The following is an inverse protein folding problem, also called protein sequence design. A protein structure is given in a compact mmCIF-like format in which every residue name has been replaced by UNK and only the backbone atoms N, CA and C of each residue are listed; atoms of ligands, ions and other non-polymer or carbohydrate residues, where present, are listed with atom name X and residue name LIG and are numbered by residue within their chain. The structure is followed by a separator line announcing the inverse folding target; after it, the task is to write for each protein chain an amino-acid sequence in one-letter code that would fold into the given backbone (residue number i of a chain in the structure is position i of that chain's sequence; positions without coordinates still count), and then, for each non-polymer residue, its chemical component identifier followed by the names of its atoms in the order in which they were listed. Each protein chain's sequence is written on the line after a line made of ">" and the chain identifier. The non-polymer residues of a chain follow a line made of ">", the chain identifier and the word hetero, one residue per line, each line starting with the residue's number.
data_IF_459113456811
#
_entry.id   IF_459113456811
#
_cell.length_a   1.000
_cell.length_b   1.000
_cell.length_c   1.000
_cell.angle_alpha   90.00
_cell.angle_beta   90.00
_cell.angle_gamma   90.00
#
_symmetry.space_group_name_H-M   'P 1'
#
loop_
_entity.id
_entity.type
_entity.pdbx_description
1 polymer ?
#
# COMPACT_ATOMS: atom_id res chain seq x y z
N UNK A 1 3.18 -4.71 -15.46
CA UNK A 1 1.94 -4.10 -14.40
C UNK A 1 1.07 -5.17 -13.97
N UNK A 2 1.00 -5.56 -12.65
CA UNK A 2 0.10 -6.44 -12.35
C UNK A 2 -1.25 -6.15 -12.80
N UNK A 3 -2.00 -7.43 -12.89
CA UNK A 3 -3.39 -7.24 -13.39
C UNK A 3 -4.47 -6.54 -12.22
N UNK A 4 -5.23 -5.99 -12.41
CA UNK A 4 -6.23 -5.62 -11.87
C UNK A 4 -7.31 -6.51 -11.20
N UNK A 5 -7.99 -6.31 -10.28
CA UNK A 5 -9.03 -7.37 -9.98
C UNK A 5 -10.39 -6.47 -10.62
N UNK A 6 -11.44 -6.98 -11.15
CA UNK A 6 -12.45 -6.49 -11.91
C UNK A 6 -12.53 -5.25 -10.79
N UNK A 7 -13.46 -5.95 -9.53
CA UNK A 7 -14.69 -5.52 -8.93
C UNK A 7 -14.20 -4.64 -8.10
N UNK A 8 -12.41 -3.96 -8.06
CA UNK A 8 -11.79 -3.08 -7.35
C UNK A 8 -11.57 -1.94 -8.34
N UNK A 9 -11.31 -2.99 -9.87
CA UNK A 9 -11.43 -2.20 -10.98
C UNK A 9 -12.70 -0.90 -11.10
N UNK A 10 -14.00 -1.53 -11.06
CA UNK A 10 -14.77 -0.90 -11.01
C UNK A 10 -15.23 -0.18 -10.00
N UNK A 11 -14.89 -0.28 -8.96
CA UNK A 11 -15.26 0.49 -7.55
C UNK A 11 -14.39 2.00 -7.70
N UNK A 12 -12.70 1.78 -8.40
CA UNK A 12 -12.26 2.54 -8.74
C UNK A 12 -12.94 3.68 -9.97
N UNK A 13 -13.42 2.93 -10.84
CA UNK A 13 -14.42 4.15 -12.00
C UNK A 13 -15.54 4.51 -11.75
N UNK A 14 -16.04 3.89 -10.73
CA UNK A 14 -17.58 4.27 -10.27
C UNK A 14 -17.06 5.35 -9.19
N UNK A 15 -16.55 5.80 -8.54
CA UNK A 15 -16.10 7.02 -7.83
C UNK A 15 -16.87 8.25 -8.28
N UNK A 16 -17.83 8.90 -7.27
CA UNK A 16 -18.44 10.17 -7.31
C UNK A 16 -17.01 11.29 -7.51
N UNK A 17 -16.75 11.79 -8.29
CA UNK A 17 -16.21 13.23 -8.50
C UNK A 17 -16.71 14.56 -9.03
N UNK A 18 -17.73 14.37 -8.88
CA UNK A 18 -19.00 15.74 -9.19
C UNK A 18 -18.50 16.80 -7.89
N UNK A 19 -17.76 16.35 -7.02
CA UNK A 19 -17.29 17.41 -6.25
C UNK A 19 -15.74 17.76 -6.27
N UNK A 20 -15.55 19.35 -6.58
CA UNK A 20 -14.25 19.96 -6.78
C UNK A 20 -13.32 18.64 -6.19
N UNK A 21 -11.67 18.24 -6.65
CA UNK A 21 -10.44 18.03 -6.30
C UNK A 21 -10.62 18.69 -4.65
N UNK A 22 -9.64 18.00 -3.65
CA UNK A 22 -9.16 18.65 -2.46
C UNK A 22 -7.88 19.54 -2.85
N UNK A 23 -7.93 20.76 -2.34
CA UNK A 23 -6.72 21.49 -2.12
C UNK A 23 -4.95 20.23 -2.00
N UNK A 24 -4.06 20.43 -2.12
CA UNK A 24 -2.78 19.79 -2.71
C UNK A 24 -2.23 19.47 -1.11
N UNK A 25 -2.81 20.40 -0.05
CA UNK A 25 -2.53 20.35 1.21
C UNK A 25 -3.20 19.75 2.51
N UNK A 26 -4.50 19.54 1.86
CA UNK A 26 -5.40 19.04 2.53
C UNK A 26 -5.33 17.16 2.08
N UNK A 27 -4.58 16.88 1.00
CA UNK A 27 -4.36 15.36 0.66
C UNK A 27 -3.82 14.72 1.32
N UNK A 28 -4.16 13.46 1.71
CA UNK A 28 -3.08 12.17 2.40
C UNK A 28 -1.85 11.92 1.17
N UNK A 29 -0.75 12.09 2.13
CA UNK A 29 0.42 11.41 1.54
C UNK A 29 0.26 10.16 1.15
N UNK A 30 1.46 9.36 1.20
CA UNK A 30 1.75 7.88 0.85
C UNK A 30 2.81 7.23 1.46
N UNK A 31 2.17 6.54 2.01
CA UNK A 31 2.46 5.45 3.55
C UNK A 31 3.79 4.50 2.35
N UNK A 32 3.66 3.99 1.63
CA UNK A 32 4.30 3.30 0.60
C UNK A 32 4.03 4.45 -0.88
N UNK A 33 5.24 4.27 -2.10
CA UNK A 33 5.24 4.79 -2.51
C UNK A 33 4.23 4.82 -4.07
N UNK A 34 3.52 5.56 -4.21
CA UNK A 34 2.51 5.18 -5.31
C UNK A 34 2.85 4.21 -6.88
N UNK A 35 2.13 3.18 -6.56
CA UNK A 35 2.60 2.70 -8.00
C UNK A 35 2.59 2.81 -9.06
N UNK A 36 2.11 3.74 -9.69
CA UNK A 36 1.61 4.50 -10.46
C UNK A 36 3.03 5.54 -10.58
N UNK A 37 3.63 6.00 -9.88
CA UNK A 37 5.45 6.73 -9.92
C UNK A 37 6.24 5.87 -10.57
N UNK A 38 6.37 4.42 -10.55
CA UNK A 38 7.05 3.60 -10.81
C UNK A 38 6.88 2.59 -12.06
N UNK A 39 5.51 2.92 -12.61
CA UNK A 39 5.10 2.71 -13.70
C UNK A 39 5.35 3.61 -14.94
N UNK A 40 5.10 5.18 -14.93
CA UNK A 40 5.31 6.60 -15.27
C UNK A 40 6.34 6.67 -15.98
N UNK A 41 7.27 6.38 -15.78
CA UNK A 41 8.06 6.03 -16.56
C UNK A 41 8.68 5.44 -18.12
N UNK A 42 8.91 6.26 -19.10
CA UNK A 42 9.01 5.72 -20.57
C UNK A 42 10.28 4.80 -20.71
N UNK A 43 10.91 5.48 -19.75
CA UNK A 43 12.72 4.96 -19.60
C UNK A 43 13.07 3.83 -18.84
N UNK A 44 13.09 2.32 -19.08
CA UNK A 44 13.05 1.40 -18.35
C UNK A 44 14.47 1.57 -17.01
N UNK A 45 14.86 2.31 -17.73
CA UNK A 45 16.93 2.31 -16.65
C UNK A 45 15.45 3.02 -15.36
N UNK A 46 14.83 3.96 -15.61
CA UNK A 46 14.71 4.84 -14.55
C UNK A 46 13.60 3.98 -14.25
N UNK A 47 12.83 3.01 -14.79
CA UNK A 47 12.07 2.13 -13.63
C UNK A 47 12.81 1.18 -12.66
N UNK A 48 14.09 0.39 -13.65
CA UNK A 48 14.38 -0.19 -12.63
C UNK A 48 15.46 0.61 -11.01
N UNK A 49 15.47 1.60 -11.46
CA UNK A 49 16.19 2.77 -10.61
C UNK A 49 15.38 2.93 -9.82
N UNK A 50 14.18 3.20 -10.11
CA UNK A 50 12.74 3.12 -8.87
C UNK A 50 12.86 2.23 -8.09
N UNK A 51 12.48 0.78 -8.57
CA UNK A 51 12.22 -0.76 -7.95
C UNK A 51 13.45 -0.94 -7.14
N UNK A 52 14.57 -0.43 -7.67
CA UNK A 52 15.85 -0.95 -6.54
C UNK A 52 15.63 -0.34 -5.74
N UNK A 53 15.94 1.19 -5.89
CA UNK A 53 15.91 2.03 -4.64
C UNK A 53 14.56 2.07 -3.64
N UNK A 54 13.61 1.34 -4.32
CA UNK A 54 12.39 1.06 -3.26
C UNK A 54 13.22 -0.52 -2.62
N UNK A 55 13.41 -1.26 -2.80
CA UNK A 55 13.78 -2.54 -2.64
C UNK A 55 14.97 -2.44 -1.31
N UNK A 56 15.88 -1.37 -1.79
CA UNK A 56 17.04 -1.21 -0.53
C UNK A 56 16.40 -0.53 0.69
N UNK A 57 15.64 0.90 0.17
CA UNK A 57 14.54 1.30 1.28
C UNK A 57 13.92 0.32 2.16
N UNK A 58 13.11 0.01 1.72
CA UNK A 58 11.89 -1.04 2.29
C UNK A 58 12.36 -1.77 3.56
N UNK A 59 13.46 -2.59 3.77
CA UNK A 59 13.84 -3.14 5.08
C UNK A 59 13.57 -1.82 5.95
N UNK A 60 14.55 -1.01 6.20
CA UNK A 60 14.15 0.13 6.97
C UNK A 60 13.12 1.24 7.13
N UNK A 61 12.66 1.20 5.38
CA UNK A 61 11.27 2.23 6.02
C UNK A 61 10.19 1.11 6.45
N UNK A 62 9.84 -0.17 6.34
CA UNK A 62 8.81 -0.65 7.39
C UNK A 62 9.45 -0.97 8.57
N UNK A 63 10.48 -0.96 8.73
CA UNK A 63 10.57 -0.62 10.58
C UNK A 63 10.48 0.74 11.04
N UNK A 64 10.57 1.27 10.14
CA UNK A 64 10.26 3.19 10.45
C UNK A 64 8.82 3.53 10.60
N UNK A 65 7.77 2.54 9.95
CA UNK A 65 6.42 2.55 9.70
C UNK A 65 5.61 1.68 10.95
N UNK A 66 6.27 0.78 11.63
CA UNK A 66 6.40 0.19 13.06
C UNK A 66 6.18 1.02 14.37
N UNK A 67 7.60 1.86 14.62
CA UNK A 67 7.97 2.57 15.40
C UNK A 67 6.58 3.80 15.69
N UNK A 68 6.27 3.86 16.90
CA UNK A 68 5.42 4.44 17.51
C UNK A 68 5.62 6.11 17.34
N UNK A 69 4.68 6.64 16.94
CA UNK A 69 4.60 8.16 16.55
C UNK A 69 5.63 8.73 15.76
N UNK A 70 5.81 7.61 14.58
CA UNK A 70 6.12 7.98 13.03
C UNK A 70 5.23 8.27 12.37
N UNK A 71 5.38 9.42 11.43
CA UNK A 71 4.23 10.13 10.99
C UNK A 71 4.75 10.15 9.52
N UNK A 72 4.37 8.63 8.44
CA UNK A 72 5.62 8.87 7.17
C UNK A 72 3.77 8.75 5.87
N UNK A 73 2.42 9.44 6.55
CA UNK A 73 1.56 9.50 6.23
C UNK A 73 1.49 10.71 5.15
N UNK A 74 2.49 11.47 5.62
CA UNK A 74 2.93 13.10 4.97
C UNK A 74 3.59 13.13 3.51
N UNK A 75 4.03 11.82 3.15
CA UNK A 75 5.14 11.91 1.97
C UNK A 75 4.00 12.28 0.56
N UNK A 76 4.15 13.84 0.09
CA UNK A 76 3.64 13.22 -0.75
C UNK A 76 4.53 12.46 -2.53
N UNK A 77 3.47 12.48 -3.45
CA UNK A 77 4.03 11.47 -4.64
C UNK A 77 5.29 12.33 -4.82
N UNK A 78 5.32 13.32 -4.62
CA UNK A 78 6.99 14.17 -5.66
C UNK A 78 8.01 13.82 -4.73
N UNK A 79 7.89 13.92 -3.58
CA UNK A 79 9.26 13.48 -2.96
C UNK A 79 9.40 12.07 -2.90
N UNK A 80 8.23 11.20 -2.82
CA UNK A 80 8.42 9.71 -3.33
C UNK A 80 9.64 9.90 -4.93
N UNK A 81 8.75 10.07 -5.63
CA UNK A 81 9.42 10.40 -6.91
C UNK A 81 11.10 10.89 -7.00
N UNK A 82 11.58 11.76 -6.43
CA UNK A 82 12.78 12.42 -5.74
C UNK A 82 13.30 11.10 -4.86
N UNK A 83 12.92 11.10 -4.16
CA UNK A 83 13.88 9.43 -3.05
C UNK A 83 14.01 8.24 -4.02
N UNK A 84 13.19 7.84 -4.78
CA UNK A 84 13.14 6.73 -5.90
C UNK A 84 14.12 7.01 -6.83
N UNK A 85 14.46 8.57 -7.23
CA UNK A 85 15.39 8.95 -8.13
C UNK A 85 16.65 8.54 -7.99
N UNK A 86 17.31 8.45 -6.88
CA UNK A 86 18.25 8.25 -5.61
C UNK A 86 17.89 10.15 -5.80
N UNK A 87 18.88 10.29 -4.11
CA UNK A 87 19.46 11.79 -3.96
C UNK A 87 20.94 12.24 -3.55
N UNK A 88 21.25 13.12 -5.28
CA UNK A 88 22.52 13.29 -4.79
C UNK A 88 23.75 13.98 -3.29
N UNK A 89 24.48 13.45 -3.68
CA UNK A 89 25.36 13.68 -2.31
C UNK A 89 24.94 15.68 -1.93
N UNK A 90 25.94 16.31 -3.30
CA UNK A 90 25.64 17.64 -3.44
C UNK A 90 24.66 18.35 -3.51
N UNK A 91 23.68 18.52 -2.70
CA UNK A 91 22.72 19.17 -2.98
C UNK A 91 23.05 21.01 -2.30
N UNK A 92 23.10 22.29 -3.16
CA UNK A 92 23.59 23.17 -2.76
C UNK A 92 22.15 23.87 -2.22
N UNK A 93 21.95 24.13 -1.06
CA UNK A 93 20.76 24.62 -0.07
C UNK A 93 20.19 25.93 -1.04
N UNK A 94 21.11 26.78 -1.85
CA UNK A 94 20.89 27.93 -2.68
C UNK A 94 19.45 27.90 -3.42
N UNK A 95 19.65 26.58 -3.90
CA UNK A 95 18.29 26.07 -4.63
C UNK A 95 17.12 25.51 -4.31
N UNK A 96 16.13 25.70 -5.11
CA UNK A 96 14.25 25.01 -4.84
C UNK A 96 14.87 23.33 -4.86
N UNK A 97 15.42 23.30 -5.84
CA UNK A 97 16.05 21.72 -5.90
C UNK A 97 16.85 20.79 -4.31
N UNK A 98 17.55 22.37 -4.08
CA UNK A 98 18.24 21.64 -2.35
C UNK A 98 17.94 21.66 -1.29
N UNK A 99 16.92 22.80 -1.33
CA UNK A 99 16.10 22.70 0.07
C UNK A 99 14.92 21.62 -0.25
N UNK A 100 14.75 21.12 -1.27
CA UNK A 100 13.53 19.73 -1.25
C UNK A 100 14.34 18.67 -1.32
N UNK A 101 15.99 18.56 -0.82
CA UNK A 101 16.96 17.31 -0.74
C UNK A 101 16.89 17.48 0.20
N UNK A 102 17.02 18.49 1.09
CA UNK A 102 17.17 18.56 2.63
C UNK A 102 15.52 18.07 3.47
N UNK A 103 14.67 18.60 2.78
CA UNK A 103 13.53 18.02 3.29
C UNK A 103 13.58 16.18 3.26
N UNK A 104 13.53 15.86 1.87
CA UNK A 104 13.84 14.33 1.66
C UNK A 104 14.67 13.79 2.93
N UNK A 105 16.14 14.04 2.92
CA UNK A 105 17.25 13.72 4.15
C UNK A 105 16.48 13.94 5.44
N UNK A 106 15.48 14.44 5.95
CA UNK A 106 15.09 15.13 6.90
C UNK A 106 13.19 13.95 6.91
N UNK A 107 13.06 13.35 6.41
CA UNK A 107 12.07 12.75 5.79
C UNK A 107 11.96 11.15 5.77
N UNK A 108 13.47 11.01 5.14
CA UNK A 108 13.90 9.46 5.55
C UNK A 108 15.11 9.69 5.60
N UNK A 109 15.45 10.30 6.89
CA UNK A 109 16.85 10.41 7.11
C UNK A 109 17.51 9.08 8.27
N UNK A 110 16.76 8.64 8.61
CA UNK A 110 17.05 7.15 9.57
C UNK A 110 17.19 6.11 8.52
N UNK A 111 16.18 6.54 7.18
CA UNK A 111 16.80 5.58 6.08
C UNK A 111 18.40 5.32 5.50
N UNK A 112 18.59 7.10 5.37
CA UNK A 112 19.95 7.76 5.16
C UNK A 112 21.15 7.31 6.18
N UNK A 113 20.98 7.00 7.58
CA UNK A 113 21.73 7.21 8.66
C UNK A 113 22.21 5.54 8.67
N UNK A 114 21.60 4.96 7.95
CA UNK A 114 22.18 3.35 8.50
C UNK A 114 23.21 3.20 7.18
N UNK A 115 24.27 2.68 7.92
CA UNK A 115 25.38 2.31 7.21
C UNK A 115 25.14 1.25 6.10
N UNK A 116 24.21 0.10 6.11
CA UNK A 116 23.69 -0.22 4.81
C UNK A 116 23.38 -0.01 3.70
N UNK A 117 22.59 1.31 3.82
CA UNK A 117 21.81 1.88 3.07
C UNK A 117 22.98 2.95 2.35
N UNK A 118 23.40 2.91 1.31
CA UNK A 118 23.76 3.41 1.13
C UNK A 118 23.54 3.39 -1.66
N UNK A 119 22.53 5.05 -1.18
CA UNK A 119 22.25 4.66 -3.13
C UNK A 119 23.46 4.76 -4.01
N UNK A 120 24.37 4.83 -3.34
CA UNK A 120 25.94 5.02 -4.40
C UNK A 120 26.81 3.63 -4.21
N UNK A 121 26.46 3.00 -3.34
CA UNK A 121 26.85 1.50 -3.45
C UNK A 121 26.01 0.59 -4.37
N UNK A 122 26.60 -0.23 -4.90
CA UNK A 122 26.35 -1.44 -5.90
C UNK A 122 26.06 -2.68 -4.46
N UNK A 123 26.05 -2.70 -3.00
CA UNK A 123 26.08 -3.64 -2.64
C UNK A 123 24.36 -4.24 -3.14
N UNK A 124 24.68 -5.54 -2.95
CA UNK A 124 23.72 -6.85 -3.60
C UNK A 124 22.11 -6.50 -2.30
N UNK A 125 21.10 -6.17 -2.83
CA UNK A 125 19.59 -6.39 -2.05
C UNK A 125 18.99 -7.39 -2.26
N UNK A 126 18.24 -7.67 -0.90
CA UNK A 126 17.85 -9.14 0.04
C UNK A 126 16.28 -9.04 -0.22
N UNK A 127 15.48 -9.10 -1.16
CA UNK A 127 14.15 -9.51 -1.45
C UNK A 127 13.48 -10.45 -1.70
N UNK A 128 12.29 -10.86 -0.22
CA UNK A 128 11.76 -12.59 -0.02
C UNK A 128 13.29 -13.85 -0.92
N UNK A 129 14.29 -13.68 -0.52
CA UNK A 129 15.46 -14.59 -0.65
C UNK A 129 16.37 -14.49 -1.70
N UNK A 130 15.67 -13.61 -2.64
CA UNK A 130 16.84 -13.45 -3.84
C UNK A 130 17.40 -11.90 -3.57
N UNK A 131 18.55 -12.63 -4.08
CA UNK A 131 19.19 -11.34 -3.77
C UNK A 131 20.05 -10.66 -5.34
N UNK A 132 20.19 -9.54 -5.25
CA UNK A 132 20.47 -8.96 -7.04
C UNK A 132 21.10 -7.04 -6.63
N UNK A 133 21.62 -6.94 -7.16
CA UNK A 133 22.54 -5.74 -7.42
C UNK A 133 21.45 -4.63 -7.52
N UNK A 134 20.65 -4.90 -8.84
CA UNK A 134 19.35 -4.36 -9.68
C UNK A 134 18.01 -5.20 -9.47
N UNK A 135 17.34 -4.77 -9.74
CA UNK A 135 16.19 -5.72 -9.75
C UNK A 135 15.80 -6.04 -10.93
N UNK A 136 16.00 -7.53 -11.22
CA UNK A 136 15.58 -8.11 -12.43
C UNK A 136 14.25 -7.93 -13.30
N UNK A 137 14.22 -7.70 -14.53
CA UNK A 137 13.38 -7.58 -15.15
C UNK A 137 12.16 -8.57 -14.86
N UNK A 138 12.36 -9.90 -14.87
CA UNK A 138 11.45 -11.41 -14.27
C UNK A 138 10.94 -10.46 -13.01
N UNK A 139 11.66 -9.73 -12.14
CA UNK A 139 11.35 -9.62 -10.70
C UNK A 139 10.34 -8.50 -10.79
N UNK A 140 10.80 -7.43 -11.64
CA UNK A 140 9.70 -6.34 -11.43
C UNK A 140 8.36 -6.22 -11.31
N UNK A 141 7.81 -6.97 -12.30
CA UNK A 141 6.07 -7.52 -12.03
C UNK A 141 5.77 -8.11 -10.81
N UNK A 142 6.76 -8.28 -9.42
CA UNK A 142 6.50 -9.37 -8.39
C UNK A 142 6.91 -7.92 -7.36
N UNK A 143 7.53 -7.29 -7.45
CA UNK A 143 7.96 -5.85 -7.11
C UNK A 143 6.86 -4.70 -6.99
N UNK A 144 6.29 -4.67 -8.33
CA UNK A 144 5.52 -4.25 -8.58
C UNK A 144 4.14 -4.59 -7.29
N UNK A 145 3.91 -5.53 -7.73
CA UNK A 145 2.55 -6.12 -6.84
C UNK A 145 2.96 -6.07 -5.44
N UNK A 146 4.54 -6.88 -4.71
CA UNK A 146 4.47 -6.34 -3.25
C UNK A 146 4.08 -4.13 -3.08
N UNK A 147 4.33 -3.48 -3.93
CA UNK A 147 4.25 -1.86 -3.62
C UNK A 147 2.62 -1.77 -3.26
N UNK A 148 2.13 -2.13 -4.18
CA UNK A 148 0.32 -2.63 -4.26
C UNK A 148 -0.34 -3.44 -3.31
N UNK A 149 0.09 -4.36 -2.46
CA UNK A 149 0.10 -5.15 -1.64
C UNK A 149 0.25 -4.08 -0.30
N UNK A 150 1.67 -3.89 -0.26
CA UNK A 150 1.88 -3.08 1.12
C UNK A 150 1.13 -1.44 0.95
N UNK A 151 0.87 -0.88 -0.08
CA UNK A 151 0.23 0.33 -0.36
C UNK A 151 -1.42 0.51 0.32
N UNK A 152 -1.87 -0.79 -0.32
CA UNK A 152 -3.58 -1.36 0.21
C UNK A 152 -3.52 -1.49 2.09
N UNK A 153 -2.19 -2.08 2.53
CA UNK A 153 -2.20 -2.56 3.66
C UNK A 153 -2.07 -1.24 4.74
N UNK A 154 -0.86 -0.86 4.14
CA UNK A 154 -1.27 0.63 5.28
C UNK A 154 -1.91 1.53 5.06
N UNK A 155 -2.92 1.90 3.82
CA UNK A 155 -3.82 2.37 3.46
C UNK A 155 -5.30 2.46 4.29
N UNK A 156 -5.60 0.88 4.18
CA UNK A 156 -6.31 0.25 4.97
C UNK A 156 -6.41 0.97 6.58
N UNK A 157 -5.06 0.57 6.89
CA UNK A 157 -4.73 0.92 8.30
C UNK A 157 -5.09 2.49 8.81
N UNK A 158 -4.38 3.44 7.84
CA UNK A 158 -4.70 4.88 7.88
C UNK A 158 -5.88 5.02 7.99
N UNK A 159 -6.81 4.67 6.85
CA UNK A 159 -8.41 4.95 7.00
C UNK A 159 -8.71 4.32 8.17
N UNK A 160 -8.82 3.39 9.49
CA UNK A 160 -9.41 2.81 10.18
C UNK A 160 -8.97 3.58 11.19
N UNK A 161 -7.97 3.49 11.28
CA UNK A 161 -7.72 4.73 12.37
C UNK A 161 -8.43 6.14 12.53
N UNK A 162 -7.96 7.06 11.27
CA UNK A 162 -8.88 8.14 11.07
C UNK A 162 -10.44 7.58 11.25
N UNK A 163 -11.25 6.94 10.65
CA UNK A 163 -13.07 7.24 10.87
C UNK A 163 -13.19 6.42 12.73
N UNK A 164 -11.94 5.48 12.84
CA UNK A 164 -12.40 5.33 14.26
C UNK A 164 -11.16 5.61 15.41
N UNK A 165 -10.76 7.18 16.10
CA UNK A 165 -10.10 7.18 16.29
C UNK A 165 -9.78 6.57 17.60
N UNK A 166 -8.62 6.24 18.24
CA UNK A 166 -8.81 6.29 19.54
C UNK A 166 -8.78 7.03 20.30
N UNK A 167 -9.47 7.13 21.50
CA UNK A 167 -9.47 7.95 22.66
C UNK A 167 -8.68 8.16 23.61
N UNK A 168 -8.20 6.86 24.01
CA UNK A 168 -7.29 6.33 24.76
C UNK A 168 -5.80 6.75 24.23
N UNK A 169 -5.36 6.41 23.31
CA UNK A 169 -4.65 6.03 22.62
C UNK A 169 -3.34 4.93 22.95
N UNK A 170 -4.47 4.11 23.58
CA UNK A 170 -3.63 3.16 24.86
C UNK A 170 -3.07 2.19 23.24
N UNK A 171 -1.66 1.27 23.34
CA UNK A 171 -1.20 0.21 22.91
C UNK A 171 -2.13 -0.55 23.02
N UNK A 172 -3.00 -1.38 23.98
CA UNK A 172 -3.79 -1.95 23.65
C UNK A 172 -4.84 -2.43 22.63
N UNK A 173 -5.39 -1.05 22.78
CA UNK A 173 -6.59 -0.74 21.39
C UNK A 173 -5.81 -0.76 20.28
N UNK A 174 -5.12 -0.26 19.85
CA UNK A 174 -4.04 -0.23 18.87
C UNK A 174 -3.38 -1.83 18.19
N UNK A 175 -3.13 -2.36 19.48
CA UNK A 175 -3.00 -3.72 19.10
C UNK A 175 -4.22 -4.94 18.80
N UNK A 176 -4.93 -4.25 19.33
CA UNK A 176 -6.82 -5.15 19.00
C UNK A 176 -7.00 -4.89 17.67
N UNK A 177 -6.57 -3.55 17.13
CA UNK A 177 -6.74 -2.54 15.55
C UNK A 177 -6.30 -3.69 14.93
N UNK A 178 -4.77 -3.55 15.22
CA UNK A 178 -3.94 -4.00 14.66
C UNK A 178 -4.51 -5.89 13.95
N UNK A 179 -4.68 -6.43 14.76
CA UNK A 179 -4.97 -7.91 14.92
C UNK A 179 -6.29 -7.94 13.96
N UNK A 180 -7.12 -6.96 14.20
CA UNK A 180 -8.33 -7.40 13.17
C UNK A 180 -8.01 -7.29 12.13
N UNK A 181 -7.46 -6.44 11.63
CA UNK A 181 -7.28 -5.60 10.38
C UNK A 181 -5.72 -6.93 9.95
N UNK A 182 -4.99 -7.22 10.74
CA UNK A 182 -4.26 -8.41 9.86
C UNK A 182 -4.70 -9.46 9.15
N UNK A 183 -6.14 -10.04 10.19
CA UNK A 183 -7.26 -10.91 9.53
C UNK A 183 -7.50 -11.10 8.11
N UNK A 184 -7.08 -9.97 7.53
CA UNK A 184 -7.62 -9.68 6.02
C UNK A 184 -6.32 -10.17 5.00
N UNK A 185 -5.04 -10.54 5.49
CA UNK A 185 -4.04 -10.65 4.77
C UNK A 185 -3.45 -12.13 5.36
N UNK A 186 -2.70 -12.54 4.41
CA UNK A 186 -2.66 -13.91 4.72
C UNK A 186 -1.33 -14.24 5.75
N UNK A 187 -1.12 -14.94 6.43
CA UNK A 187 -0.16 -15.22 7.90
C UNK A 187 -0.75 -13.81 8.95
N UNK A 188 -1.31 -13.01 8.68
CA UNK A 188 -1.84 -12.44 9.53
C UNK A 188 -0.80 -10.90 9.61
N UNK A 189 -0.10 -10.65 8.76
CA UNK A 189 1.22 -9.96 7.84
C UNK A 189 1.05 -8.60 8.00
N UNK A 190 -0.07 -7.54 8.84
CA UNK A 190 -0.51 -6.44 8.25
C UNK A 190 0.10 -5.24 7.48
N UNK A 191 1.87 -5.24 8.61
CA UNK A 191 2.95 -4.52 8.02
C UNK A 191 3.93 -4.55 7.31
N UNK A 192 3.84 -6.16 6.54
CA UNK A 192 4.65 -6.76 5.54
C UNK A 192 4.05 -7.66 4.82
N UNK A 193 5.33 -7.56 3.78
CA UNK A 193 4.72 -8.86 3.18
C UNK A 193 5.79 -10.25 3.64
N UNK A 194 5.06 -11.69 3.66
CA UNK A 194 6.43 -12.40 4.47
C UNK A 194 6.74 -13.50 3.83
N UNK A 195 5.73 -13.97 2.74
CA UNK A 195 6.46 -14.59 1.30
C UNK A 195 5.86 -14.18 0.35
N UNK A 196 6.19 -14.34 -0.85
CA UNK A 196 6.17 -14.33 -1.99
C UNK A 196 4.26 -15.57 -2.73
N UNK A 197 3.17 -14.63 -2.61
CA UNK A 197 1.92 -15.67 -3.27
C UNK A 197 2.77 -16.87 -3.70
N UNK A 198 2.41 -18.39 -3.94
CA UNK A 198 2.64 -19.64 -4.57
C UNK A 198 1.23 -19.45 -5.20
N UNK A 199 1.09 -20.38 -6.78
CA UNK A 199 0.22 -20.79 -7.30
C UNK A 199 -1.07 -21.51 -6.14
N UNK A 200 -1.15 -21.81 -4.93
CA UNK A 200 -2.17 -22.30 -4.36
C UNK A 200 -2.84 -21.27 -2.87
N UNK A 201 -1.55 -19.88 -2.86
CA UNK A 201 -2.32 -18.93 -1.92
C UNK A 201 -3.70 -18.69 -1.75
N UNK A 202 -4.21 -18.62 -0.63
CA UNK A 202 -4.96 -17.61 -0.46
C UNK A 202 -4.82 -16.25 0.32
N UNK A 203 -6.35 -15.44 -0.16
CA UNK A 203 -6.01 -13.77 0.00
C UNK A 203 -6.39 -12.88 -0.85
N UNK A 204 -6.84 -11.61 -0.50
CA UNK A 204 -7.70 -10.98 -1.52
C UNK A 204 -6.73 -10.86 -2.74
N UNK A 205 -6.05 -11.05 -3.04
CA UNK A 205 -4.97 -10.74 -4.18
C UNK A 205 -4.53 -11.89 -4.80
N UNK A 206 -5.77 -12.95 -5.17
CA UNK A 206 -5.87 -13.99 -6.07
C UNK A 206 -6.99 -14.60 -7.05
N UNK A 207 -6.44 -14.60 -7.80
CA UNK A 207 -6.98 -15.06 -9.28
C UNK A 207 -8.49 -15.84 -8.67
N UNK A 208 -8.77 -16.56 -7.96
CA UNK A 208 -9.69 -17.65 -7.61
C UNK A 208 -10.52 -16.51 -6.67
N UNK A 209 -11.76 -17.03 -7.10
CA UNK A 209 -13.08 -15.83 -6.03
C UNK A 209 -12.93 -16.98 -4.65
N UNK A 210 -12.83 -18.04 -4.18
CA UNK A 210 -12.66 -18.98 -3.39
C UNK A 210 -11.39 -18.99 -2.68
N UNK A 211 -10.65 -18.53 -3.20
CA UNK A 211 -9.38 -18.23 -2.53
C UNK A 211 -9.55 -16.71 -1.51
N UNK A 212 -10.39 -15.72 -1.68
CA UNK A 212 -10.87 -14.78 -1.22
C UNK A 212 -11.43 -14.96 0.08
N UNK A 213 -12.30 -15.88 0.24
CA UNK A 213 -13.45 -15.58 0.85
C UNK A 213 -12.77 -15.58 2.58
N UNK A 214 -11.92 -16.15 2.60
CA UNK A 214 -11.55 -15.39 4.63
C UNK A 214 -11.00 -14.49 4.21
N UNK A 215 -10.27 -13.69 3.47
CA UNK A 215 -10.13 -12.23 2.96
C UNK A 215 -11.27 -11.39 2.97
N UNK A 216 -12.19 -12.10 2.08
CA UNK A 216 -13.32 -10.91 2.08
C UNK A 216 -14.03 -11.04 3.34
N UNK A 217 -14.37 -12.24 4.00
CA UNK A 217 -15.10 -11.84 4.95
C UNK A 217 -14.38 -11.36 6.41
N UNK A 218 -13.24 -11.50 6.40
CA UNK A 218 -12.28 -10.47 7.29
C UNK A 218 -11.97 -9.33 6.86
N UNK A 219 -12.28 -8.59 5.69
CA UNK A 219 -12.86 -7.11 5.08
C UNK A 219 -14.03 -6.90 5.78
N UNK A 220 -15.12 -7.94 4.97
CA UNK A 220 -16.39 -7.40 5.75
C UNK A 220 -16.45 -7.02 7.31
N UNK A 221 -15.53 -7.55 8.11
CA UNK A 221 -15.65 -7.40 9.70
C UNK A 221 -14.86 -6.21 9.91
N UNK A 222 -13.76 -5.58 9.25
CA UNK A 222 -13.26 -4.35 9.58
C UNK A 222 -14.47 -3.06 8.48
N UNK A 223 -14.83 -3.53 7.45
CA UNK A 223 -15.64 -2.22 6.90
C UNK A 223 -16.85 -1.74 7.95
N UNK A 224 -17.61 -3.43 8.70
CA UNK A 224 -18.60 -2.88 9.39
C UNK A 224 -18.45 -2.17 10.71
N UNK A 225 -17.07 -1.65 10.82
CA UNK A 225 -17.24 -1.17 12.22
C UNK A 225 -16.82 0.44 11.85
N UNK A 226 -17.14 1.06 10.72
CA UNK A 226 -16.95 2.15 9.75
C UNK A 226 -18.39 2.86 9.82
N UNK A 227 -18.08 3.87 9.74
CA UNK A 227 -19.23 4.81 9.71
C UNK A 227 -20.48 4.61 8.51
N UNK A 228 -21.18 4.97 7.63
CA UNK A 228 -21.75 4.53 6.84
C UNK A 228 -21.92 3.81 6.30
N UNK A 229 -21.22 2.25 7.04
CA UNK A 229 -21.44 1.12 6.31
C UNK A 229 -22.89 0.72 5.56
N UNK A 230 -23.15 0.30 4.22
CA UNK A 230 -24.23 -0.08 4.11
C UNK A 230 -24.97 -1.43 4.45
N UNK A 231 -26.27 -1.27 4.03
CA UNK A 231 -26.90 -2.24 4.98
C UNK A 231 -26.50 -3.92 3.60
N UNK A 232 -26.22 -3.76 2.53
CA UNK A 232 -25.49 -4.74 1.98
C UNK A 232 -24.03 -5.27 2.11
N UNK A 233 -23.58 -4.76 3.31
CA UNK A 233 -22.69 -5.69 3.61
C UNK A 233 -22.90 -5.22 5.12
N UNK A 234 -23.19 -4.89 5.80
CA UNK A 234 -24.06 -5.36 7.13
C UNK A 234 -24.73 -6.67 7.47
N UNK A 235 -25.82 -6.86 6.40
CA UNK A 235 -26.77 -7.74 6.74
C UNK A 235 -26.53 -9.14 5.93
N UNK A 236 -25.10 -8.86 5.13
CA UNK A 236 -24.44 -10.11 4.19
C UNK A 236 -24.03 -11.44 5.31
N UNK A 237 -24.57 -12.41 4.79
CA UNK A 237 -24.12 -13.42 5.69
C UNK A 237 -22.07 -13.73 5.00
N UNK A 238 -21.88 -14.43 6.22
CA UNK A 238 -20.02 -14.92 5.93
C UNK A 238 -20.35 -16.01 4.94
N UNK A 239 -19.54 -15.05 3.84
CA UNK A 239 -18.96 -16.56 2.54
C UNK A 239 -18.48 -17.52 3.03
N UNK A 240 -19.16 -18.31 2.42
CA UNK A 240 -18.62 -20.11 2.39
C UNK A 240 -17.87 -20.74 1.63
N UNK A 241 -16.87 -21.26 1.89
CA UNK A 241 -15.99 -22.27 0.73
C UNK A 241 -16.68 -22.43 -0.44
N UNK A 242 -18.09 -23.03 -0.26
CA UNK A 242 -18.44 -23.73 -1.52
C UNK A 242 -19.73 -22.81 -2.06
N UNK A 243 -20.24 -21.45 -1.71
CA UNK A 243 -20.73 -20.30 -2.28
C UNK A 243 -20.49 -20.43 -3.92
N UNK A 244 -21.29 -20.05 -4.71
CA UNK A 244 -21.01 -19.40 -6.19
C UNK A 244 -20.30 -18.62 -6.18
N UNK A 245 -19.33 -18.59 -7.21
CA UNK A 245 -18.48 -17.64 -7.59
C UNK A 245 -18.96 -16.17 -8.04
N UNK A 246 -20.28 -16.42 -8.35
CA UNK A 246 -21.12 -14.87 -8.38
C UNK A 246 -21.79 -14.19 -6.85
N UNK A 247 -21.88 -14.81 -5.86
CA UNK A 247 -22.15 -14.50 -4.64
C UNK A 247 -20.61 -13.88 -4.04
N UNK A 248 -19.42 -14.44 -4.44
CA UNK A 248 -18.54 -13.85 -3.89
C UNK A 248 -18.36 -12.60 -4.33
N UNK A 249 -18.33 -12.52 -5.63
CA UNK A 249 -17.56 -11.75 -6.33
C UNK A 249 -18.74 -10.46 -6.17
N UNK A 250 -20.18 -10.85 -6.07
CA UNK A 250 -21.14 -9.41 -5.45
C UNK A 250 -20.77 -8.87 -4.45
N UNK A 251 -20.57 -9.71 -2.96
CA UNK A 251 -20.12 -9.62 -2.20
C UNK A 251 -18.32 -8.50 -2.19
N UNK A 252 -17.80 -8.63 -2.54
CA UNK A 252 -16.37 -8.08 -2.95
C UNK A 252 -16.67 -6.86 -3.44
N UNK A 253 -17.58 -6.64 -4.85
CA UNK A 253 -18.08 -5.45 -5.25
C UNK A 253 -18.58 -4.42 -4.60
N UNK A 254 -19.31 -5.28 -3.35
CA UNK A 254 -19.91 -3.75 -2.08
C UNK A 254 -18.94 -3.88 -1.36
N UNK A 255 -17.99 -4.63 -0.96
CA UNK A 255 -16.57 -3.91 0.22
C UNK A 255 -16.28 -2.95 -0.70
N UNK A 256 -15.44 -3.62 -2.24
CA UNK A 256 -14.60 -2.25 -2.91
C UNK A 256 -15.29 -1.31 -3.23
N UNK A 257 -16.09 -1.02 -3.69
CA UNK A 257 -17.10 0.03 -3.60
C UNK A 257 -16.74 1.05 -2.41
N UNK A 258 -17.52 0.10 -1.05
CA UNK A 258 -17.23 1.23 0.14
C UNK A 258 -16.11 1.56 0.31
N UNK A 259 -15.38 0.74 0.28
CA UNK A 259 -13.87 0.88 0.70
C UNK A 259 -13.37 2.16 0.04
N UNK A 260 -13.66 1.97 -1.60
CA UNK A 260 -12.53 2.93 -2.10
C UNK A 260 -13.46 4.70 -2.25
N UNK A 261 -14.86 4.75 -1.82
CA UNK A 261 -15.68 5.63 -1.80
C UNK A 261 -15.17 6.40 -0.40
N UNK A 262 -15.39 5.56 0.54
CA UNK A 262 -15.06 5.95 1.87
C UNK A 262 -13.68 6.85 1.83
N UNK A 263 -12.32 5.90 1.23
CA UNK A 263 -10.93 6.39 1.15
C UNK A 263 -10.99 7.63 0.27
N UNK A 264 -11.41 7.80 -0.66
CA UNK A 264 -11.46 8.78 -1.86
C UNK A 264 -12.31 9.81 -0.62
N UNK A 265 -13.13 10.12 -0.09
CA UNK A 265 -14.21 10.89 0.53
C UNK A 265 -13.22 11.34 1.89
N UNK A 266 -12.37 10.64 2.37
CA UNK A 266 -11.50 11.03 3.69
C UNK A 266 -9.75 10.98 3.07
N UNK A 267 -8.91 10.58 2.11
CA UNK A 267 -8.23 11.04 1.50
C UNK A 267 -8.54 12.14 0.59
N UNK A 268 -8.86 12.28 0.10
CA UNK A 268 -8.99 13.52 -0.95
C UNK A 268 -8.44 13.15 -2.72
N UNK A 269 -7.82 11.41 -2.31
CA UNK A 269 -6.91 11.10 -4.05
C UNK A 269 -8.23 9.70 -3.78
N UNK A 270 -7.33 8.94 -4.83
CA UNK A 270 -7.66 7.60 -5.22
C UNK A 270 -6.78 6.78 -4.13
N UNK A 271 -7.47 5.68 -3.78
CA UNK A 271 -6.78 4.64 -2.85
C UNK A 271 -5.77 3.68 -4.02
N UNK A 272 -4.72 2.97 -3.36
CA UNK A 272 -3.93 2.08 -3.69
C UNK A 272 -4.69 0.29 -3.37
N UNK A 273 -5.45 0.21 -4.62
CA UNK A 273 -6.12 -1.22 -4.90
C UNK A 273 -5.90 -2.16 -4.71
N UNK A 274 -6.08 -3.99 -4.29
CA UNK A 274 -5.56 -4.90 -4.59
C UNK A 274 -5.75 -5.18 -6.16
N UNK A 275 -4.31 -6.04 -6.18
CA UNK A 275 -4.08 -6.65 -8.10
C UNK A 275 -3.14 -7.43 -7.94
N UNK A 276 -3.67 -8.80 -8.86
CA UNK A 276 -3.50 -9.91 -8.69
C UNK A 276 -1.98 -10.28 -9.14
N UNK A 277 -1.30 -11.23 -7.85
CA UNK A 277 -0.27 -11.39 -8.18
C UNK A 277 0.47 -11.79 -9.47
N UNK A 278 1.65 -11.34 -10.28
CA UNK A 278 1.67 -11.80 -11.92
C UNK A 278 2.58 -12.79 -11.33
N UNK A 279 1.88 -14.75 -12.09
CA UNK A 279 2.23 -15.95 -12.13
C UNK A 279 2.95 -16.05 -13.60
#
# INVERSE_FOLDING_TARGET
>A
MPPAIPSWSEAMLSVDRAMPARPADQLWGYWIPEPALILGPKDEARQIRYLTNWVRARPIWLYLLRVPGSRPAGVGAQYWRSFLNGVPEDSSLTTRTGKRMVEIKNLFGSVFQDHQFDLGMRAPVDWHGHHFEHVPEASAPAVIWEIFELGFRYELLALDRFLRPSISRSRAEEAVREDLLATVFPGGWLRAVDALPSGNSSGLFTTHPHRRVTALNALQLVLMQWPGCPSAIVSASPLQGNDRDEVIVDLERDLASFYVDTFFVCAGRAPIVPHLYPL
#
